data_IF_377816506079
#
_entry.id   IF_377816506079
#
_cell.length_a   1.000
_cell.length_b   1.000
_cell.length_c   1.000
_cell.angle_alpha   90.00
_cell.angle_beta   90.00
_cell.angle_gamma   90.00
#
_symmetry.space_group_name_H-M   'P 1'
#
loop_
_entity.id
_entity.type
_entity.pdbx_description
1 polymer ?
#
# COMPACT_ATOMS: atom_id res chain seq x y z
N UNK A 1 12.04 -4.24 7.83
CA UNK A 1 10.95 -4.61 6.84
C UNK A 1 9.77 -3.76 7.75
N UNK A 2 9.12 -3.25 7.66
CA UNK A 2 7.53 -2.61 7.94
C UNK A 2 7.12 -4.15 8.31
N UNK A 3 6.24 -3.85 9.20
CA UNK A 3 5.23 -4.98 9.27
C UNK A 3 4.06 -5.19 8.85
N UNK A 4 3.48 -6.00 8.31
CA UNK A 4 2.56 -5.74 7.49
C UNK A 4 1.57 -7.34 7.75
N UNK A 5 0.41 -7.08 7.35
CA UNK A 5 -0.85 -7.70 7.30
C UNK A 5 -1.54 -8.08 6.43
N UNK A 6 -2.01 -8.90 5.51
CA UNK A 6 -3.20 -9.35 4.26
C UNK A 6 -4.32 -9.19 4.73
N UNK A 7 -5.34 -8.80 4.47
CA UNK A 7 -6.61 -9.38 4.85
C UNK A 7 -7.16 -10.38 4.01
N UNK A 8 -7.88 -11.35 3.89
CA UNK A 8 -8.44 -12.22 3.09
C UNK A 8 -9.08 -11.58 1.73
N UNK A 9 -10.08 -10.05 2.26
CA UNK A 9 -9.62 -9.42 0.53
C UNK A 9 -8.81 -9.13 -0.20
N UNK A 10 -7.58 -8.71 0.15
CA UNK A 10 -6.70 -8.28 -0.59
C UNK A 10 -6.07 -9.45 -1.54
N UNK A 11 -5.53 -10.86 -0.42
CA UNK A 11 -5.38 -11.66 -0.77
C UNK A 11 -6.04 -12.47 -1.78
N UNK A 12 -7.35 -12.63 -1.80
CA UNK A 12 -8.27 -12.64 -3.08
C UNK A 12 -8.30 -11.78 -4.03
N UNK A 13 -8.33 -10.66 -4.41
CA UNK A 13 -7.89 -9.49 -5.35
C UNK A 13 -6.53 -9.91 -6.09
N UNK A 14 -5.62 -10.21 -5.41
CA UNK A 14 -4.81 -10.26 -5.57
C UNK A 14 -4.40 -11.64 -6.67
N UNK A 15 -5.41 -12.63 -6.20
CA UNK A 15 -5.32 -13.63 -7.15
C UNK A 15 -5.97 -13.86 -8.38
N UNK A 16 -6.84 -12.59 -8.39
CA UNK A 16 -7.40 -12.35 -9.58
C UNK A 16 -6.18 -11.36 -10.87
N UNK A 17 -5.09 -10.84 -10.54
CA UNK A 17 -4.79 -10.13 -10.62
C UNK A 17 -3.72 -10.84 -12.25
N UNK A 18 -3.27 -10.54 -13.32
CA UNK A 18 -2.56 -11.12 -14.07
C UNK A 18 -0.82 -10.59 -13.85
N UNK A 19 -0.33 -11.68 -14.42
CA UNK A 19 1.09 -11.96 -13.79
C UNK A 19 2.02 -10.32 -14.06
N UNK A 20 1.74 -10.03 -14.64
CA UNK A 20 2.13 -8.69 -15.48
C UNK A 20 1.49 -7.21 -14.48
N UNK A 21 0.49 -7.24 -13.85
CA UNK A 21 -0.42 -6.20 -12.67
C UNK A 21 0.25 -6.55 -11.67
N UNK A 22 0.54 -7.93 -11.02
CA UNK A 22 1.23 -8.89 -10.11
C UNK A 22 2.66 -7.82 -10.04
N UNK A 23 3.94 -8.20 -10.96
CA UNK A 23 5.13 -7.37 -11.21
C UNK A 23 4.94 -5.83 -11.31
N UNK A 24 3.73 -5.18 -11.38
CA UNK A 24 3.51 -3.85 -10.85
C UNK A 24 3.24 -3.44 -9.77
N UNK A 25 2.30 -4.16 -9.26
CA UNK A 25 1.83 -3.96 -7.60
C UNK A 25 3.13 -4.22 -6.54
N UNK A 26 4.09 -5.19 -6.91
CA UNK A 26 5.03 -5.41 -6.19
C UNK A 26 6.39 -4.36 -6.70
N UNK A 27 6.25 -4.13 -7.60
CA UNK A 27 7.40 -3.12 -8.01
C UNK A 27 6.71 -1.72 -7.69
N UNK A 28 5.17 -1.16 -7.11
CA UNK A 28 5.21 -0.15 -5.99
C UNK A 28 5.18 -0.20 -4.94
N UNK A 29 4.99 -1.54 -4.27
CA UNK A 29 5.03 -1.80 -3.07
C UNK A 29 6.58 -1.95 -2.84
N UNK A 30 7.70 -1.92 -3.45
CA UNK A 30 9.21 -1.90 -3.21
C UNK A 30 9.46 -0.52 -3.01
N UNK A 31 8.95 0.33 -3.71
CA UNK A 31 9.00 2.02 -3.73
C UNK A 31 8.26 2.43 -2.91
N UNK A 32 7.46 2.05 -2.09
CA UNK A 32 6.59 2.04 -0.88
C UNK A 32 7.38 1.45 0.35
N UNK A 33 7.79 0.86 0.15
CA UNK A 33 8.72 0.29 1.29
C UNK A 33 10.09 1.04 1.63
N UNK A 34 10.46 1.30 0.33
CA UNK A 34 11.58 2.02 0.40
C UNK A 34 11.36 3.93 1.01
N UNK A 35 10.66 3.93 0.57
CA UNK A 35 9.93 5.45 1.34
C UNK A 35 9.23 5.20 2.29
N UNK A 36 8.89 4.62 2.81
CA UNK A 36 8.75 4.31 3.88
C UNK A 36 9.63 4.14 5.52
N UNK A 37 10.74 3.36 5.18
CA UNK A 37 12.16 3.18 5.45
C UNK A 37 12.39 4.54 5.66
N UNK A 38 13.01 4.97 5.00
CA UNK A 38 13.31 6.60 4.57
C UNK A 38 12.54 7.54 5.68
N UNK A 39 11.06 7.14 5.79
CA UNK A 39 10.29 8.31 6.83
C UNK A 39 10.85 7.50 8.04
N UNK A 40 10.51 6.18 8.66
CA UNK A 40 11.25 6.27 9.69
C UNK A 40 12.54 6.38 10.39
N UNK A 41 13.60 6.10 9.33
CA UNK A 41 14.76 6.73 9.29
C UNK A 41 14.90 8.35 9.96
N UNK A 42 14.11 9.14 9.38
CA UNK A 42 13.72 10.66 9.81
C UNK A 42 14.36 11.27 8.21
N UNK A 43 14.53 10.78 7.41
CA UNK A 43 15.13 11.48 6.09
C UNK A 43 14.17 11.93 5.42
N UNK A 44 12.72 11.30 5.82
CA UNK A 44 11.22 12.11 4.75
C UNK A 44 10.26 12.06 5.47
N UNK A 45 9.67 12.76 5.13
CA UNK A 45 7.97 13.07 6.03
C UNK A 45 7.15 12.45 5.07
N UNK A 46 7.04 12.54 4.00
CA UNK A 46 5.84 11.50 3.04
C UNK A 46 6.32 10.81 1.83
N UNK A 47 5.88 10.04 1.16
CA UNK A 47 5.75 9.35 0.38
C UNK A 47 6.30 9.78 -1.54
N UNK A 48 7.14 9.60 -2.25
CA UNK A 48 7.50 10.56 -3.69
C UNK A 48 6.00 10.99 -3.73
N UNK A 49 6.23 12.17 -5.10
CA UNK A 49 4.83 11.93 -5.80
C UNK A 49 3.93 11.43 -6.19
N UNK A 50 2.53 11.30 -5.87
CA UNK A 50 1.47 10.19 -6.65
C UNK A 50 1.81 8.73 -6.44
N UNK A 51 2.90 8.45 -5.40
CA UNK A 51 2.89 7.03 -5.23
C UNK A 51 1.67 6.58 -3.96
N UNK A 52 1.56 7.84 -3.07
CA UNK A 52 0.46 7.44 -2.38
C UNK A 52 -0.63 8.70 -1.67
N UNK A 53 -1.96 8.21 -1.81
CA UNK A 53 -2.83 9.64 -1.45
C UNK A 53 -4.08 9.28 0.12
N UNK A 54 -4.24 10.06 0.45
CA UNK A 54 -5.17 9.71 1.70
C UNK A 54 -6.57 9.44 1.02
N UNK A 55 -6.98 8.80 1.26
CA UNK A 55 -8.87 8.69 0.79
C UNK A 55 -9.51 9.66 1.47
N UNK A 56 -10.29 10.49 0.84
CA UNK A 56 -11.10 11.21 1.29
C UNK A 56 -12.76 10.61 1.94
N UNK A 57 -13.02 9.75 1.37
CA UNK A 57 -14.36 9.19 2.58
C UNK A 57 -13.86 7.96 3.08
N UNK A 58 -12.84 8.14 3.35
CA UNK A 58 -12.62 6.59 4.03
C UNK A 58 -11.20 7.38 5.47
N UNK A 59 -11.53 7.70 6.61
CA UNK A 59 -9.92 8.64 7.53
C UNK A 59 -9.73 7.39 8.06
N UNK A 60 -8.17 7.36 8.03
CA UNK A 60 -7.00 6.46 8.08
C UNK A 60 -7.12 5.75 7.02
N UNK A 61 -7.22 5.68 5.70
CA UNK A 61 -7.01 4.49 4.90
C UNK A 61 -6.26 5.27 3.91
N UNK A 62 -5.53 4.77 2.73
CA UNK A 62 -4.82 5.40 2.17
C UNK A 62 -5.01 4.30 0.74
N UNK A 63 -4.39 5.02 -0.21
CA UNK A 63 -4.31 4.31 -2.03
C UNK A 63 -2.92 4.48 -2.23
N UNK A 64 -2.21 3.21 -2.36
CA UNK A 64 -0.98 3.00 -3.66
C UNK A 64 -0.92 3.11 -4.74
N UNK A 65 -0.82 3.83 -5.53
CA UNK A 65 -1.02 4.23 -7.04
C UNK A 65 0.27 2.94 -7.55
N UNK A 66 0.08 2.03 -8.27
CA UNK A 66 1.28 0.95 -9.20
C UNK A 66 0.86 0.74 -10.72
N UNK A 67 -0.16 1.72 -11.62
CA UNK A 67 -0.24 2.20 -12.69
C UNK A 67 -1.49 3.12 -12.87
N UNK A 68 -1.27 3.30 -14.21
CA UNK A 68 -2.77 4.29 -14.12
C UNK A 68 -4.33 3.79 -13.87
N UNK A 69 -4.49 2.78 -14.05
CA UNK A 69 -5.88 1.98 -13.42
C UNK A 69 -5.42 1.01 -12.18
N UNK A 70 -4.33 1.02 -11.76
CA UNK A 70 -3.64 0.05 -10.89
C UNK A 70 -3.91 0.53 -9.72
N UNK A 71 -4.35 0.13 -8.59
CA UNK A 71 -4.66 0.51 -6.93
C UNK A 71 -4.61 -0.20 -6.11
N UNK A 72 -3.79 -0.30 -4.62
CA UNK A 72 -4.04 -0.90 -3.29
C UNK A 72 -4.36 -0.05 -2.36
N UNK A 73 -5.25 -0.48 -2.01
CA UNK A 73 -5.66 0.15 -0.14
C UNK A 73 -5.14 -0.50 0.91
N UNK A 74 -4.61 0.51 1.59
CA UNK A 74 -4.18 0.08 3.01
C UNK A 74 -4.68 1.32 3.99
N UNK A 75 -4.31 0.57 5.48
CA UNK A 75 -4.84 1.47 6.59
C UNK A 75 -2.96 1.16 7.34
N UNK A 76 -2.92 2.29 8.54
CA UNK A 76 -1.88 1.88 9.32
C UNK A 76 -2.54 1.10 10.51
N UNK A 77 -1.83 0.39 11.00
CA UNK A 77 -2.24 -0.35 12.04
C UNK A 77 -1.60 -0.27 13.33
N UNK A 78 -2.04 -0.42 14.17
CA UNK A 78 -0.73 -0.59 16.35
C UNK A 78 0.40 -1.19 15.35
N UNK A 79 1.17 -0.43 16.22
CA UNK A 79 2.49 -1.21 16.03
C UNK A 79 3.19 -2.05 16.71
N UNK A 80 3.62 -2.72 15.82
CA UNK A 80 3.89 -4.02 16.30
C UNK A 80 5.62 -4.28 16.55
N UNK A 81 6.34 -3.82 16.03
CA UNK A 81 7.64 -3.37 16.30
C UNK A 81 8.19 -1.95 16.42
N UNK A 82 8.54 -1.72 17.60
CA UNK A 82 9.22 -0.34 18.29
C UNK A 82 10.40 0.38 17.25
N UNK A 83 9.75 1.59 16.86
CA UNK A 83 10.05 2.37 15.67
C UNK A 83 9.72 2.26 13.88
N UNK A 84 8.18 1.33 13.90
CA UNK A 84 8.01 0.41 13.12
C UNK A 84 6.54 0.80 12.63
N UNK A 85 6.10 1.26 11.26
CA UNK A 85 4.75 1.62 10.93
C UNK A 85 4.48 0.10 10.56
N UNK A 86 3.29 -0.22 11.03
CA UNK A 86 2.18 -1.39 10.97
C UNK A 86 1.23 -1.43 9.19
N UNK A 87 1.59 -2.26 8.57
CA UNK A 87 0.55 -1.57 7.23
C UNK A 87 -0.62 -2.64 7.40
N UNK A 88 -1.31 -2.20 7.23
CA UNK A 88 -2.24 -3.32 6.98
C UNK A 88 -3.09 -3.22 5.66
N UNK A 89 -2.68 -4.21 4.79
CA UNK A 89 -3.06 -4.29 3.24
C UNK A 89 -4.86 -4.81 3.38
N UNK A 90 -5.72 -3.80 2.55
CA UNK A 90 -7.30 -3.65 2.12
C UNK A 90 -7.65 -4.55 1.35
N UNK A 91 -7.69 -3.71 -0.15
CA UNK A 91 -7.98 -4.54 -1.51
C UNK A 91 -6.73 -3.91 -2.56
N UNK A 92 -6.65 -5.00 -3.55
CA UNK A 92 -5.91 -4.66 -4.71
C UNK A 92 -6.26 -4.94 -5.57
N UNK A 93 -6.08 -3.94 -6.90
CA UNK A 93 -6.43 -4.08 -8.18
C UNK A 93 -6.82 -3.07 -9.24
N UNK A 94 -7.48 -2.96 -9.84
CA UNK A 94 -7.65 -2.25 -11.19
C UNK A 94 -8.75 -1.15 -10.89
N UNK A 95 -9.61 -0.15 -11.46
CA UNK A 95 -10.99 0.67 -11.32
C UNK A 95 -11.95 0.00 -10.70
N UNK A 96 -11.91 -1.54 -10.55
CA UNK A 96 -12.88 -2.25 -9.76
C UNK A 96 -12.80 -2.60 -8.67
N UNK A 97 -11.69 -2.22 -8.16
CA UNK A 97 -11.66 -2.44 -6.56
C UNK A 97 -12.01 -1.13 -6.11
N UNK A 98 -12.43 -0.35 -6.45
CA UNK A 98 -13.13 0.91 -5.12
C UNK A 98 -14.54 0.58 -5.15
N UNK A 99 -15.36 0.35 -4.01
CA UNK A 99 -16.88 0.82 -3.85
C UNK A 99 -17.24 1.41 -4.31
#
# INVERSE_FOLDING_TARGET
MPTHEETAAFLRDYRRLTPAQRARLTAAQAAFIEDLRAMEAGQRTWFRPGLVRKLTNAPGQFELRWASDGRATFSLGAEQRSGRLHILWRRCGTHDILP
#
